data_IF_253374015455
#
_entry.id   IF_253374015455
#
_cell.length_a   1.000
_cell.length_b   1.000
_cell.length_c   1.000
_cell.angle_alpha   90.00
_cell.angle_beta   90.00
_cell.angle_gamma   90.00
#
_symmetry.space_group_name_H-M   'P 1'
#
loop_
_entity.id
_entity.type
_entity.pdbx_description
1 polymer ?
#
# COMPACT_ATOMS: atom_id res chain seq x y z
N UNK A 1 25.73 -8.04 13.67
CA UNK A 1 25.95 -6.93 13.89
C UNK A 1 26.01 -6.22 12.38
N UNK A 2 25.56 -5.36 11.77
CA UNK A 2 25.44 -4.97 10.42
C UNK A 2 26.63 -4.51 10.03
N UNK A 3 27.17 -4.54 8.77
CA UNK A 3 28.24 -4.21 7.58
C UNK A 3 28.88 -3.06 7.87
N UNK A 4 27.89 -2.27 8.08
CA UNK A 4 27.88 -0.44 8.15
C UNK A 4 28.86 0.08 10.07
N UNK A 5 28.23 -0.69 10.50
CA UNK A 5 29.11 -0.73 12.03
C UNK A 5 30.33 -0.70 12.25
N UNK A 6 30.72 -2.15 11.68
CA UNK A 6 32.02 -2.43 11.26
C UNK A 6 33.31 -1.41 10.72
N UNK A 7 32.22 -0.74 9.94
CA UNK A 7 33.10 0.25 9.22
C UNK A 7 32.83 1.92 10.12
N UNK A 8 32.71 1.88 11.10
CA UNK A 8 32.48 2.78 12.18
C UNK A 8 31.36 3.99 11.39
N UNK A 9 30.47 3.67 10.93
CA UNK A 9 29.39 4.45 10.58
C UNK A 9 28.11 3.89 11.47
N UNK A 10 28.00 4.68 12.55
CA UNK A 10 26.89 4.77 13.31
C UNK A 10 25.66 5.74 13.13
N UNK A 11 25.64 6.61 12.53
CA UNK A 11 24.41 7.95 12.26
C UNK A 11 24.36 7.77 11.29
N UNK A 12 23.57 8.31 10.91
CA UNK A 12 22.77 8.89 8.86
C UNK A 12 22.70 10.04 8.98
N UNK A 13 23.75 10.75 9.92
CA UNK A 13 24.34 12.26 9.21
C UNK A 13 25.91 11.22 8.53
N UNK A 14 26.20 10.47 8.95
CA UNK A 14 27.81 9.30 8.46
C UNK A 14 27.51 9.04 7.42
N UNK A 15 26.26 7.96 7.22
CA UNK A 15 26.00 7.53 6.11
C UNK A 15 25.78 8.74 5.14
N UNK A 16 25.05 9.40 5.19
CA UNK A 16 24.65 10.60 3.78
C UNK A 16 25.84 11.04 3.78
N UNK A 17 27.36 10.78 4.04
CA UNK A 17 28.62 12.03 3.76
C UNK A 17 29.53 10.51 3.47
N UNK A 18 28.94 9.85 3.50
CA UNK A 18 30.46 8.35 3.42
C UNK A 18 30.35 8.58 1.81
N UNK A 19 31.94 7.99 1.47
CA UNK A 19 32.12 7.11 0.32
C UNK A 19 32.06 5.92 0.26
N UNK A 20 30.71 5.63 -0.30
CA UNK A 20 30.71 4.25 -0.50
C UNK A 20 31.18 3.38 -1.68
N UNK A 21 32.03 4.19 -2.39
CA UNK A 21 33.41 3.94 -3.41
C UNK A 21 34.43 3.27 -2.66
N UNK A 22 34.74 3.38 -1.40
CA UNK A 22 35.63 2.72 -0.81
C UNK A 22 35.61 2.02 0.70
N UNK A 23 34.21 1.63 0.57
CA UNK A 23 33.36 0.62 1.65
C UNK A 23 34.30 -0.83 0.82
N UNK A 24 34.45 -2.05 1.70
CA UNK A 24 35.12 -3.57 1.44
C UNK A 24 33.33 -3.92 0.68
N UNK A 25 33.13 -4.92 -0.67
CA UNK A 25 32.24 -5.66 -0.70
C UNK A 25 31.71 -5.56 0.47
N UNK A 26 30.34 -5.13 0.50
CA UNK A 26 29.05 -6.16 1.67
C UNK A 26 28.34 -7.49 1.15
N UNK A 27 28.23 -8.17 1.88
CA UNK A 27 27.97 -9.32 1.66
C UNK A 27 26.22 -9.25 1.65
N UNK A 28 25.25 -9.53 0.81
CA UNK A 28 23.75 -9.39 0.18
C UNK A 28 23.62 -7.69 0.04
N UNK A 29 24.78 -6.88 -0.58
CA UNK A 29 24.25 -5.52 -0.83
C UNK A 29 25.17 -5.07 -1.66
N UNK A 30 24.26 -5.22 -2.69
CA UNK A 30 25.06 -4.29 -4.26
C UNK A 30 25.09 -2.52 -4.03
N UNK A 31 25.92 -1.59 -5.04
CA UNK A 31 26.12 -0.64 -4.80
C UNK A 31 24.84 0.09 -5.11
N UNK A 32 24.29 -0.28 -5.73
CA UNK A 32 23.00 0.31 -6.15
C UNK A 32 21.88 0.46 -4.51
N UNK A 33 21.84 -0.98 -3.45
CA UNK A 33 21.31 -0.67 -2.88
C UNK A 33 21.99 0.10 -1.66
N UNK A 34 23.19 0.37 -1.58
CA UNK A 34 24.38 1.26 -0.64
C UNK A 34 23.83 2.84 -1.28
N UNK A 35 24.00 2.69 -2.47
CA UNK A 35 23.41 4.14 -3.12
C UNK A 35 22.50 4.88 -2.55
N UNK A 36 21.36 3.30 -2.51
CA UNK A 36 19.83 3.47 -1.80
C UNK A 36 19.92 4.35 -0.76
N UNK A 37 20.65 3.56 0.11
CA UNK A 37 20.98 3.59 1.70
C UNK A 37 21.25 5.26 2.06
N UNK A 38 22.05 4.89 1.00
CA UNK A 38 22.72 7.26 1.10
C UNK A 38 21.99 8.02 0.95
N UNK A 39 21.18 7.86 -0.32
CA UNK A 39 19.74 8.82 -0.38
C UNK A 39 19.21 8.63 0.64
N UNK A 40 18.63 7.69 0.87
CA UNK A 40 17.66 8.16 1.65
C UNK A 40 18.04 8.64 3.44
N UNK A 41 19.34 8.26 3.78
CA UNK A 41 20.03 8.85 4.83
C UNK A 41 20.13 10.50 4.45
N UNK A 42 20.58 10.66 3.34
CA UNK A 42 20.51 12.62 2.78
C UNK A 42 19.13 12.98 2.77
N UNK A 43 18.29 12.66 2.15
CA UNK A 43 16.60 12.75 2.27
C UNK A 43 16.31 13.00 3.96
N UNK A 44 16.91 11.80 4.53
CA UNK A 44 16.36 12.21 6.01
C UNK A 44 17.16 13.50 7.22
N UNK A 45 18.29 13.75 6.86
CA UNK A 45 19.23 14.88 7.24
C UNK A 45 18.54 16.12 6.32
N UNK A 46 18.70 16.25 5.29
CA UNK A 46 17.92 17.28 4.44
C UNK A 46 16.70 17.45 5.13
N UNK A 47 15.77 16.30 5.14
CA UNK A 47 14.16 16.61 5.64
C UNK A 47 13.64 16.35 4.73
N UNK A 48 13.95 16.65 3.56
CA UNK A 48 13.21 16.86 2.03
C UNK A 48 13.57 15.27 1.25
N UNK A 49 12.80 15.59 0.56
CA UNK A 49 12.27 14.34 -0.98
C UNK A 49 14.08 14.71 -2.29
N UNK A 50 14.24 13.54 -2.30
CA UNK A 50 14.83 13.20 -3.62
C UNK A 50 14.09 12.97 -4.53
N UNK A 51 14.08 13.59 -5.96
CA UNK A 51 13.33 12.93 -7.14
C UNK A 51 14.61 12.51 -7.50
N UNK A 52 14.49 10.60 -8.38
CA UNK A 52 15.13 9.93 -8.60
C UNK A 52 14.87 9.87 -10.42
N UNK A 53 13.59 9.95 -10.74
CA UNK A 53 12.85 10.25 -11.93
C UNK A 53 11.33 10.65 -12.25
N UNK A 54 10.94 11.28 -12.88
CA UNK A 54 8.96 11.44 -13.10
C UNK A 54 8.57 10.45 -12.96
N UNK A 55 7.86 10.26 -11.52
CA UNK A 55 6.63 9.46 -11.44
C UNK A 55 6.14 9.05 -12.97
N UNK A 56 5.87 7.92 -13.34
CA UNK A 56 5.26 7.78 -14.55
C UNK A 56 3.76 5.99 -14.23
N UNK A 57 2.61 6.85 -14.26
CA UNK A 57 1.46 6.24 -13.80
C UNK A 57 0.59 6.16 -14.74
N UNK A 58 0.16 5.09 -15.02
CA UNK A 58 -1.02 5.35 -16.52
C UNK A 58 -2.68 5.14 -16.01
N UNK A 59 -2.94 5.85 -16.08
CA UNK A 59 -4.17 6.40 -15.73
C UNK A 59 -5.18 5.53 -16.38
N UNK A 60 -6.38 6.16 -16.00
CA UNK A 60 -8.06 5.95 -16.50
C UNK A 60 -9.18 7.04 -16.39
N UNK A 61 -10.59 7.21 -17.13
CA UNK A 61 -11.37 7.39 -16.36
C UNK A 61 -11.89 6.96 -15.32
N UNK A 62 -11.92 5.71 -14.98
CA UNK A 62 -12.43 5.16 -13.63
C UNK A 62 -11.46 4.64 -12.95
N UNK A 63 -11.38 5.22 -12.15
CA UNK A 63 -10.30 4.96 -10.84
C UNK A 63 -10.75 4.13 -10.04
N UNK A 64 -10.02 3.07 -9.54
CA UNK A 64 -10.46 2.33 -8.40
C UNK A 64 -8.92 1.93 -7.70
N UNK A 65 -9.29 2.47 -6.11
CA UNK A 65 -8.20 2.33 -4.88
C UNK A 65 -8.97 0.84 -4.56
N UNK A 66 -7.44 0.01 -4.00
CA UNK A 66 -7.71 -1.53 -3.55
C UNK A 66 -7.30 -1.57 -2.52
N UNK A 67 -7.45 -1.87 -1.50
CA UNK A 67 -6.57 -2.62 0.11
C UNK A 67 -7.27 -4.04 0.52
N UNK A 68 -6.43 -4.88 1.29
CA UNK A 68 -7.40 -5.84 2.04
C UNK A 68 -6.80 -5.88 3.01
N UNK A 69 -7.53 -6.30 3.88
CA UNK A 69 -7.50 -6.46 5.30
C UNK A 69 -7.31 -8.17 5.25
N UNK A 70 -6.69 -8.53 6.43
CA UNK A 70 -6.67 -10.31 6.51
C UNK A 70 -5.79 -10.50 7.79
N UNK A 71 -6.11 -11.57 8.35
CA UNK A 71 -5.39 -12.00 9.51
C UNK A 71 -4.59 -13.38 8.79
N UNK A 72 -3.40 -13.66 9.31
CA UNK A 72 -2.53 -14.61 8.93
C UNK A 72 -2.63 -15.96 9.47
N UNK A 73 -2.94 -15.65 11.19
CA UNK A 73 -2.72 -16.94 11.80
C UNK A 73 -4.50 -17.88 11.83
N UNK A 74 -5.90 -17.28 11.54
CA UNK A 74 -6.60 -17.61 11.08
C UNK A 74 -7.19 -17.58 9.28
N UNK A 75 -5.88 -17.30 8.80
CA UNK A 75 -5.87 -17.56 7.83
C UNK A 75 -6.87 -17.18 6.38
N UNK A 76 -7.28 -15.60 6.90
CA UNK A 76 -8.78 -15.34 6.18
C UNK A 76 -7.84 -13.64 5.84
N UNK A 77 -8.66 -13.76 4.58
CA UNK A 77 -9.15 -12.13 3.71
C UNK A 77 -10.36 -11.65 4.49
N UNK A 78 -10.41 -10.90 5.42
CA UNK A 78 -11.52 -10.51 6.14
C UNK A 78 -12.20 -9.60 5.66
N UNK A 79 -11.45 -8.61 4.63
CA UNK A 79 -12.32 -7.34 3.86
C UNK A 79 -11.26 -7.56 2.95
N UNK A 80 -12.35 -6.83 1.67
CA UNK A 80 -11.54 -6.35 0.47
C UNK A 80 -12.43 -4.53 0.26
N UNK A 81 -11.92 -3.71 0.28
CA UNK A 81 -12.37 -2.50 0.42
C UNK A 81 -11.39 -1.43 -0.92
N UNK A 82 -12.76 -0.51 -1.67
CA UNK A 82 -12.54 0.21 -2.69
C UNK A 82 -13.07 1.12 -3.13
N UNK A 83 -12.48 2.41 -3.23
CA UNK A 83 -12.60 3.41 -3.55
C UNK A 83 -12.84 3.73 -4.93
N UNK A 84 -14.06 4.49 -5.45
CA UNK A 84 -14.14 4.66 -7.07
C UNK A 84 -14.31 5.86 -7.10
N UNK A 85 -13.79 6.60 -8.29
CA UNK A 85 -14.01 7.53 -8.76
C UNK A 85 -13.75 7.21 -9.91
N UNK A 86 -15.16 8.03 -10.74
CA UNK A 86 -15.55 8.12 -12.06
C UNK A 86 -15.53 9.13 -12.75
N UNK A 87 -14.89 10.53 -12.24
CA UNK A 87 -14.56 11.67 -12.81
C UNK A 87 -15.48 12.77 -11.87
N UNK A 88 -16.23 12.41 -10.91
CA UNK A 88 -17.34 12.62 -10.51
C UNK A 88 -16.49 12.41 -8.48
N UNK A 89 -16.63 13.82 -7.61
CA UNK A 89 -16.04 13.76 -6.34
C UNK A 89 -17.31 14.20 -5.54
N UNK A 90 -17.57 13.67 -4.32
CA UNK A 90 -16.56 12.70 -3.84
C UNK A 90 -16.23 11.49 -4.16
N UNK A 91 -15.88 10.44 -4.48
CA UNK A 91 -15.82 9.18 -4.90
C UNK A 91 -16.45 8.41 -4.18
N UNK A 92 -16.57 7.03 -4.09
CA UNK A 92 -17.32 5.77 -3.40
C UNK A 92 -16.71 5.03 -3.11
N UNK A 93 -16.73 4.77 -1.73
CA UNK A 93 -16.36 3.29 -0.99
C UNK A 93 -17.63 2.72 -0.88
N UNK A 94 -16.78 1.04 -1.65
CA UNK A 94 -17.34 0.35 -1.01
C UNK A 94 -16.82 -1.08 -0.80
N UNK A 95 -17.24 -1.88 0.01
CA UNK A 95 -16.61 -3.07 0.91
C UNK A 95 -17.21 -4.62 0.48
N UNK A 96 -16.47 -5.68 0.77
CA UNK A 96 -16.86 -6.80 1.10
C UNK A 96 -16.46 -7.43 2.51
N UNK A 97 -16.99 -7.99 2.98
CA UNK A 97 -16.61 -8.58 4.83
C UNK A 97 -17.06 -9.97 4.42
N UNK A 98 -16.22 -10.07 4.91
CA UNK A 98 -16.50 -11.44 6.08
C UNK A 98 -16.73 -11.34 7.46
N UNK A 99 -17.38 -11.19 8.04
CA UNK A 99 -17.96 -11.41 9.59
C UNK A 99 -17.32 -12.27 10.06
N UNK A 100 -17.49 -13.53 9.92
CA UNK A 100 -16.20 -14.89 10.24
C UNK A 100 -15.19 -15.20 9.49
N UNK A 101 -14.71 -16.12 9.54
CA UNK A 101 -13.73 -16.89 8.72
C UNK A 101 -14.31 -17.63 7.68
N UNK A 102 -15.38 -18.63 7.96
CA UNK A 102 -15.78 -19.22 7.45
C UNK A 102 -17.02 -18.44 6.00
N UNK A 103 -16.97 -17.03 6.05
CA UNK A 103 -17.86 -16.75 5.50
C UNK A 103 -16.54 -16.09 4.12
N UNK A 104 -15.45 -15.76 3.96
CA UNK A 104 -14.73 -15.78 3.58
C UNK A 104 -15.05 -16.07 1.91
N UNK A 105 -15.57 -17.19 1.69
CA UNK A 105 -16.34 -17.82 0.32
C UNK A 105 -17.03 -17.17 0.11
N UNK A 106 -17.77 -16.53 0.80
CA UNK A 106 -19.23 -16.06 0.03
C UNK A 106 -18.89 -14.38 0.18
N UNK A 107 -17.62 -13.64 0.90
CA UNK A 107 -17.40 -12.23 0.22
C UNK A 107 -16.75 -12.40 -0.92
N UNK A 108 -15.74 -13.46 -1.31
CA UNK A 108 -15.19 -13.77 -2.59
C UNK A 108 -16.24 -13.60 -3.51
N UNK A 109 -17.28 -14.75 -3.41
CA UNK A 109 -18.55 -14.86 -4.91
C UNK A 109 -18.75 -13.27 -4.54
N UNK A 110 -19.05 -12.58 -4.16
CA UNK A 110 -19.78 -11.08 -3.88
C UNK A 110 -18.90 -10.09 -4.96
N UNK A 111 -17.67 -10.51 -4.47
CA UNK A 111 -16.30 -9.59 -5.10
C UNK A 111 -16.31 -10.34 -6.61
N UNK A 112 -16.53 -11.38 -6.94
CA UNK A 112 -16.33 -11.90 -8.11
C UNK A 112 -17.81 -11.31 -8.96
N UNK A 113 -19.04 -11.20 -8.36
CA UNK A 113 -20.12 -10.74 -8.65
C UNK A 113 -19.95 -9.00 -9.17
N UNK A 114 -19.53 -8.38 -8.28
CA UNK A 114 -19.22 -7.14 -8.68
C UNK A 114 -18.17 -6.92 -9.65
N UNK A 115 -17.43 -7.35 -10.15
CA UNK A 115 -16.56 -7.67 -11.02
C UNK A 115 -16.79 -7.99 -12.73
N UNK A 116 -18.07 -8.66 -12.73
CA UNK A 116 -19.12 -8.44 -14.13
C UNK A 116 -19.37 -7.76 -14.24
N UNK A 117 -19.53 -6.59 -13.29
CA UNK A 117 -20.53 -4.75 -13.63
C UNK A 117 -19.42 -3.77 -13.59
N UNK A 118 -17.99 -4.35 -13.59
CA UNK A 118 -16.89 -3.53 -14.56
C UNK A 118 -16.73 -3.13 -15.74
N UNK A 119 -16.53 -1.97 -16.10
CA UNK A 119 -16.76 -1.50 -17.66
C UNK A 119 -15.48 -2.34 -18.14
N UNK A 120 -15.15 -3.06 -19.32
CA UNK A 120 -14.52 -4.06 -19.62
C UNK A 120 -13.21 -2.63 -20.30
N UNK A 121 -12.19 -2.74 -20.00
CA UNK A 121 -10.89 -1.28 -20.41
C UNK A 121 -11.05 -0.03 -20.52
N UNK A 122 -11.95 0.01 -19.31
CA UNK A 122 -12.34 1.60 -19.18
C UNK A 122 -11.37 1.83 -17.85
N UNK A 123 -10.74 0.94 -16.60
CA UNK A 123 -10.42 1.44 -15.61
C UNK A 123 -9.28 1.30 -15.10
N UNK A 124 -8.43 1.58 -13.96
CA UNK A 124 -6.88 1.35 -13.75
C UNK A 124 -7.65 1.01 -11.58
N UNK A 125 -7.20 -0.23 -11.73
CA UNK A 125 -6.82 -0.58 -10.35
C UNK A 125 -5.49 -0.04 -9.17
N UNK A 126 -5.55 0.90 -8.60
CA UNK A 126 -4.52 1.70 -7.79
C UNK A 126 -4.48 0.95 -6.38
N UNK A 127 -3.19 0.29 -6.15
CA UNK A 127 -2.69 -0.34 -4.61
C UNK A 127 -1.60 -0.16 -4.20
N UNK A 128 -0.96 -0.46 -2.99
CA UNK A 128 0.15 -0.06 -2.38
C UNK A 128 1.24 -1.27 -1.48
N UNK A 129 1.65 -2.28 -2.53
CA UNK A 129 2.28 -3.17 -1.90
C UNK A 129 1.53 -4.84 -2.60
N UNK A 130 2.42 -5.48 -2.91
CA UNK A 130 2.62 -7.20 -3.81
C UNK A 130 1.30 -7.66 -3.11
N UNK A 131 0.74 -7.49 -1.62
CA UNK A 131 0.32 -8.06 -1.01
C UNK A 131 -1.23 -8.15 -1.65
N UNK A 132 -1.51 -7.32 -1.65
CA UNK A 132 -3.03 -7.26 -3.18
C UNK A 132 -3.24 -8.42 -3.87
N UNK A 133 -2.48 -8.17 -4.95
CA UNK A 133 -1.73 -8.89 -5.99
C UNK A 133 -1.75 -10.55 -6.11
N UNK A 134 -0.88 -10.62 -4.54
CA UNK A 134 -0.57 -11.98 -3.76
C UNK A 134 -2.15 -12.81 -3.36
N UNK A 135 -2.93 -12.08 -2.75
CA UNK A 135 -4.22 -12.56 -2.05
C UNK A 135 -4.94 -12.83 -2.95
N UNK A 136 -4.89 -11.61 -3.85
CA UNK A 136 -6.48 -12.03 -4.90
C UNK A 136 -6.40 -13.21 -5.86
N UNK A 137 -4.94 -13.30 -6.31
CA UNK A 137 -4.75 -14.74 -7.25
C UNK A 137 -4.50 -15.85 -6.29
N UNK A 138 -4.08 -15.60 -5.16
CA UNK A 138 -4.63 -17.28 -4.02
C UNK A 138 -6.02 -17.16 -3.75
N UNK A 139 -6.98 -16.08 -3.69
CA UNK A 139 -8.45 -16.53 -3.28
C UNK A 139 -8.99 -17.19 -5.05
N UNK A 140 -8.24 -16.68 -5.45
CA UNK A 140 -8.84 -16.89 -6.72
C UNK A 140 -8.74 -18.07 -7.29
N UNK A 141 -7.55 -19.18 -6.82
CA UNK A 141 -7.20 -20.15 -6.65
C UNK A 141 -7.97 -21.51 -5.59
N UNK A 142 -8.51 -20.35 -4.31
CA UNK A 142 -9.32 -21.55 -3.58
C UNK A 142 -10.19 -21.43 -3.67
N UNK A 143 -11.48 -20.42 -4.50
CA UNK A 143 -12.43 -20.35 -4.68
C UNK A 143 -12.84 -20.06 -5.74
N UNK A 144 -12.24 -19.97 -6.68
CA UNK A 144 -11.95 -19.86 -8.51
C UNK A 144 -12.54 -18.99 -8.97
N UNK A 145 -13.17 -18.18 -9.88
CA UNK A 145 -13.11 -17.19 -10.60
C UNK A 145 -12.16 -16.54 -11.74
N UNK A 146 -11.17 -17.14 -11.50
CA UNK A 146 -9.60 -16.94 -12.38
C UNK A 146 -10.08 -16.00 -13.68
N UNK A 147 -10.84 -16.48 -14.25
CA UNK A 147 -11.12 -15.70 -15.88
C UNK A 147 -11.98 -14.64 -15.31
N UNK A 148 -12.19 -13.94 -14.53
CA UNK A 148 -12.45 -12.51 -13.66
C UNK A 148 -11.56 -12.04 -13.03
N UNK A 149 -10.49 -12.66 -12.50
CA UNK A 149 -9.76 -12.01 -11.60
C UNK A 149 -8.76 -11.68 -12.36
N UNK A 150 -8.68 -12.43 -13.50
CA UNK A 150 -6.95 -12.21 -13.98
C UNK A 150 -6.69 -10.68 -14.92
N UNK A 151 -8.21 -10.77 -15.82
CA UNK A 151 -7.94 -9.70 -16.48
C UNK A 151 -8.33 -8.44 -15.39
N UNK A 152 -8.53 -8.62 -14.22
CA UNK A 152 -8.70 -7.10 -12.71
C UNK A 152 -7.27 -7.25 -12.42
N UNK A 153 -6.47 -7.91 -12.25
CA UNK A 153 -5.22 -8.14 -12.05
C UNK A 153 -4.18 -7.20 -12.74
N UNK A 154 -4.62 -7.77 -13.81
CA UNK A 154 -3.69 -7.43 -15.04
C UNK A 154 -3.64 -5.60 -15.33
N UNK A 155 -5.04 -5.16 -14.42
CA UNK A 155 -4.94 -3.57 -14.47
C UNK A 155 -4.30 -2.91 -13.57
N UNK A 156 -3.69 -3.98 -12.24
CA UNK A 156 -3.20 -3.16 -10.95
C UNK A 156 -1.83 -2.60 -11.51
N UNK A 157 -1.86 -1.07 -10.73
CA UNK A 157 -0.88 -0.12 -10.87
C UNK A 157 -0.40 -0.69 -9.36
N UNK A 158 1.12 -0.70 -9.09
CA UNK A 158 1.40 -0.96 -7.66
C UNK A 158 2.18 0.70 -7.04
N UNK A 159 1.52 1.45 -6.55
CA UNK A 159 2.05 2.53 -6.24
C UNK A 159 3.18 2.81 -5.55
N UNK A 160 3.51 1.61 -4.84
CA UNK A 160 4.69 1.47 -3.53
C UNK A 160 6.00 1.41 -4.57
N UNK A 161 5.94 0.47 -5.72
CA UNK A 161 6.96 0.40 -7.43
C UNK A 161 7.52 2.37 -7.68
N UNK A 162 6.26 2.80 -7.90
CA UNK A 162 6.37 3.86 -8.41
C UNK A 162 6.79 4.79 -7.18
N UNK A 163 6.45 4.72 -6.09
CA UNK A 163 7.29 5.61 -5.08
C UNK A 163 8.82 5.41 -5.24
N UNK A 164 8.80 3.87 -5.03
CA UNK A 164 10.04 3.41 -5.12
C UNK A 164 11.71 4.11 -5.77
N UNK A 165 10.67 3.72 -7.59
CA UNK A 165 11.58 3.87 -8.61
C UNK A 165 11.70 5.40 -8.48
N UNK A 166 10.40 6.20 -8.29
CA UNK A 166 10.35 7.40 -8.32
C UNK A 166 11.34 8.71 -7.75
N UNK A 167 11.13 8.16 -5.96
CA UNK A 167 11.44 8.97 -5.07
C UNK A 167 11.79 8.48 -3.71
N UNK A 168 12.45 9.28 -3.18
CA UNK A 168 13.52 9.00 -1.60
C UNK A 168 12.64 9.95 -0.76
N UNK A 169 12.00 9.58 0.02
CA UNK A 169 11.01 10.76 1.12
C UNK A 169 12.21 10.59 2.27
N UNK A 170 11.99 11.43 3.34
CA UNK A 170 13.21 11.45 4.46
C UNK A 170 11.86 10.99 5.53
N UNK A 171 11.84 9.51 5.47
CA UNK A 171 11.10 9.01 6.34
C UNK A 171 11.89 7.22 6.57
N UNK A 172 11.60 7.06 7.73
CA UNK A 172 12.74 5.43 7.45
C UNK A 172 11.16 4.43 7.41
N UNK A 173 10.28 4.14 7.57
CA UNK A 173 9.28 3.23 6.82
C UNK A 173 8.39 4.11 5.53
N UNK A 174 8.36 3.08 4.59
CA UNK A 174 7.67 3.37 3.29
C UNK A 174 6.11 2.86 3.14
N UNK A 175 5.58 2.55 4.22
CA UNK A 175 4.02 2.12 4.36
C UNK A 175 3.20 3.56 3.56
N UNK A 176 1.99 3.04 2.98
CA UNK A 176 0.66 4.15 2.84
C UNK A 176 0.92 4.87 3.83
N UNK A 177 0.49 4.41 4.75
CA UNK A 177 0.62 5.54 5.90
C UNK A 177 2.01 6.33 6.78
N UNK A 178 2.99 5.99 6.53
CA UNK A 178 4.03 7.06 6.43
C UNK A 178 4.52 7.54 5.52
N UNK A 179 4.01 7.37 4.34
CA UNK A 179 4.41 8.81 3.20
C UNK A 179 3.39 9.56 3.52
N UNK A 180 1.42 9.18 3.26
CA UNK A 180 0.66 9.92 3.32
C UNK A 180 0.61 10.84 4.53
N UNK A 181 0.82 10.59 5.67
CA UNK A 181 0.69 11.20 7.32
C UNK A 181 2.02 12.19 7.03
N UNK A 182 3.05 12.50 6.32
CA UNK A 182 4.46 12.88 5.87
C UNK A 182 3.94 14.23 5.87
N UNK A 183 4.59 15.25 6.03
CA UNK A 183 4.32 16.64 5.49
C UNK A 183 4.53 17.32 4.60
N UNK A 184 4.52 16.06 2.90
CA UNK A 184 4.02 16.39 2.19
C UNK A 184 2.64 16.36 1.33
N UNK A 185 2.25 15.13 2.04
CA UNK A 185 0.61 14.50 2.03
C UNK A 185 -0.47 15.23 2.86
N UNK A 186 -0.01 14.70 4.16
CA UNK A 186 -0.86 15.55 5.25
C UNK A 186 -1.84 14.95 5.40
N UNK A 187 -2.52 13.73 4.75
CA UNK A 187 -3.43 13.03 5.08
C UNK A 187 -3.69 12.48 6.25
N UNK A 188 -5.16 12.51 6.90
CA UNK A 188 -5.28 12.43 8.59
C UNK A 188 -6.16 10.99 8.43
N UNK A 189 -5.95 10.03 9.13
CA UNK A 189 -7.00 8.81 9.56
C UNK A 189 -7.43 9.28 10.39
N UNK A 190 -8.96 8.66 10.62
CA UNK A 190 -9.80 8.62 11.61
C UNK A 190 -9.52 7.86 13.24
N UNK A 191 -8.24 6.91 12.82
CA UNK A 191 -7.49 6.23 13.76
C UNK A 191 -6.14 6.82 13.63
N UNK A 192 -5.33 7.28 14.23
CA UNK A 192 -4.31 7.88 13.92
C UNK A 192 -3.45 6.92 14.42
N UNK A 193 -3.22 6.21 15.40
CA UNK A 193 -2.24 5.03 15.99
C UNK A 193 -2.41 3.62 15.47
N UNK A 194 -3.55 3.60 14.40
CA UNK A 194 -3.96 1.97 13.94
C UNK A 194 -2.92 2.01 13.08
N UNK A 195 -2.85 0.48 12.56
CA UNK A 195 -2.15 -0.32 11.73
C UNK A 195 -2.36 -1.55 11.74
N UNK A 196 -2.12 -2.44 10.75
CA UNK A 196 -2.37 -3.31 9.84
C UNK A 196 -2.45 -4.38 11.61
N UNK A 197 -1.89 -4.76 12.10
CA UNK A 197 -1.67 -4.97 13.24
C UNK A 197 -3.18 -4.40 14.19
N UNK A 198 -3.54 -3.57 14.19
CA UNK A 198 -5.00 -3.25 14.96
C UNK A 198 -5.74 -3.50 14.49
N UNK A 199 -5.78 -3.83 13.07
CA UNK A 199 -6.85 -3.86 12.21
C UNK A 199 -7.42 -5.92 12.51
N UNK A 200 -6.24 -6.41 12.63
CA UNK A 200 -6.69 -7.90 13.04
C UNK A 200 -7.53 -7.72 14.66
N UNK A 201 -6.24 -6.86 15.34
CA UNK A 201 -7.05 -7.00 16.66
C UNK A 201 -8.46 -6.50 17.01
N UNK A 202 -8.66 -6.11 16.05
CA UNK A 202 -10.59 -5.38 15.76
C UNK A 202 -11.08 -6.79 15.55
N UNK A 203 -10.42 -7.61 14.08
CA UNK A 203 -11.37 -8.42 14.04
C UNK A 203 -11.54 -9.36 14.68
N UNK A 204 -10.63 -9.72 15.84
CA UNK A 204 -10.67 -10.96 16.59
C UNK A 204 -11.82 -10.50 17.95
N UNK A 205 -11.56 -9.37 18.41
CA UNK A 205 -12.38 -8.70 19.02
C UNK A 205 -14.11 -8.50 18.64
N UNK A 206 -14.19 -8.31 17.62
CA UNK A 206 -15.58 -8.37 17.12
C UNK A 206 -16.00 -9.82 16.74
N UNK A 207 -15.13 -10.77 16.39
CA UNK A 207 -15.59 -12.23 15.95
C UNK A 207 -15.87 -12.51 17.64
N UNK A 208 -15.34 -12.14 19.12
CA UNK A 208 -15.55 -12.21 20.34
C UNK A 208 -16.66 -11.83 20.90
N UNK A 209 -17.16 -10.50 20.49
CA UNK A 209 -18.12 -9.64 21.16
C UNK A 209 -19.33 -9.75 20.14
N UNK A 210 -19.32 -9.28 19.46
CA UNK A 210 -19.94 -9.02 18.50
C UNK A 210 -20.80 -7.44 17.92
N UNK A 211 -19.44 -7.00 18.76
CA UNK A 211 -19.48 -5.50 19.01
C UNK A 211 -19.48 -5.03 17.76
N UNK A 212 -20.86 -4.47 16.35
CA UNK A 212 -20.62 -4.16 15.44
C UNK A 212 -19.48 -2.46 15.05
N UNK A 213 -19.41 -1.53 16.36
CA UNK A 213 -18.97 -0.27 16.58
C UNK A 213 -16.86 -1.29 15.65
N UNK A 214 -16.94 -2.19 16.19
CA UNK A 214 -15.51 -2.88 15.97
C UNK A 214 -15.06 -2.88 14.42
N UNK A 215 -15.98 -3.53 14.37
CA UNK A 215 -16.31 -4.25 13.14
C UNK A 215 -16.41 -2.51 11.85
N UNK A 216 -16.83 -1.58 12.08
CA UNK A 216 -17.48 -0.16 11.82
C UNK A 216 -15.95 0.78 11.62
N UNK A 217 -15.02 0.15 12.68
CA UNK A 217 -13.76 0.62 12.71
C UNK A 217 -12.55 0.26 11.71
N UNK A 218 -12.87 -0.72 11.85
CA UNK A 218 -12.16 -2.09 10.52
C UNK A 218 -12.56 -1.54 9.27
N UNK A 219 -13.67 -1.31 9.15
CA UNK A 219 -14.24 -0.34 7.84
C UNK A 219 -13.28 0.47 7.38
N UNK A 220 -13.78 1.59 8.54
CA UNK A 220 -13.27 2.98 8.41
C UNK A 220 -11.63 3.07 8.33
N UNK A 221 -11.04 2.20 8.74
CA UNK A 221 -9.63 1.72 8.84
C UNK A 221 -9.20 1.99 7.15
N UNK A 222 -9.52 0.74 6.77
CA UNK A 222 -9.71 0.10 5.24
C UNK A 222 -9.79 1.24 4.11
N UNK A 223 -11.07 1.98 4.21
CA UNK A 223 -11.85 3.35 3.85
C UNK A 223 -10.85 4.70 3.71
N UNK A 224 -9.84 5.09 4.91
CA UNK A 224 -9.02 5.59 4.98
C UNK A 224 -7.64 4.91 4.44
N UNK A 225 -7.01 3.38 4.04
CA UNK A 225 -6.51 3.40 3.39
C UNK A 225 -6.42 3.36 2.07
N UNK A 226 -7.57 3.17 1.56
CA UNK A 226 -7.59 3.53 -0.14
C UNK A 226 -7.64 4.88 -0.24
N UNK A 227 -8.76 5.49 0.25
CA UNK A 227 -8.44 7.25 0.27
C UNK A 227 -7.01 7.90 0.51
N UNK A 228 -5.84 7.65 1.25
CA UNK A 228 -4.48 7.80 1.23
C UNK A 228 -4.13 7.31 0.24
N UNK A 229 -4.10 6.38 -0.67
CA UNK A 229 -3.83 5.75 -1.65
C UNK A 229 -4.22 6.90 -3.13
N UNK A 230 -5.10 7.00 -3.06
CA UNK A 230 -5.76 7.88 -3.62
C UNK A 230 -4.74 9.75 -3.65
N UNK A 231 -5.09 10.22 -2.74
CA UNK A 231 -4.11 11.03 -2.00
C UNK A 231 -2.75 11.10 -2.33
N UNK A 232 -1.82 10.08 -2.31
CA UNK A 232 -0.84 9.69 -2.86
C UNK A 232 -0.59 9.32 -4.70
N UNK A 233 -2.16 8.89 -5.04
CA UNK A 233 -1.85 8.86 -6.61
C UNK A 233 -1.98 10.50 -7.09
N UNK A 234 -2.51 11.22 -6.68
CA UNK A 234 -3.07 12.37 -6.86
C UNK A 234 -1.68 13.61 -6.71
N UNK A 235 -0.83 13.14 -5.81
CA UNK A 235 0.05 13.97 -5.31
C UNK A 235 1.23 13.79 -6.58
N UNK A 236 1.78 12.46 -7.04
CA UNK A 236 2.69 11.67 -7.60
C UNK A 236 2.08 12.57 -9.09
N UNK A 237 0.85 12.63 -9.48
CA UNK A 237 0.72 12.85 -10.49
C UNK A 237 0.84 14.63 -11.10
N UNK A 238 0.61 14.97 -9.89
CA UNK A 238 0.85 16.76 -9.52
C UNK A 238 2.37 17.01 -9.46
N UNK A 239 3.37 16.28 -8.82
CA UNK A 239 4.46 16.52 -8.97
C UNK A 239 5.14 16.16 -10.30
N UNK A 240 4.88 15.32 -10.72
CA UNK A 240 4.96 14.74 -12.38
C UNK A 240 4.86 15.55 -13.07
N UNK A 241 4.10 17.08 -13.53
CA UNK A 241 3.80 18.12 -13.91
C UNK A 241 4.50 19.52 -13.83
N UNK A 242 5.53 19.32 -13.00
CA UNK A 242 6.41 20.41 -12.31
C UNK A 242 7.83 20.56 -12.80
#
# INVERSE_FOLDING_TARGET
MTVLRQLDIKTVHQVATADFSRLPKIPHMNTEGLHRVQLQAQSLVKNDIIWLKHPQILDAPLKIYFDIEGDPLLQVQYLFGFWIVDGKQPGRYISFVAERPEDEGKMWQEFLSWLKTLPPNHYRVYHFADYERSRTLGLAKQYGGAELVKPFVDRFIDLSVVVQESIIFPLYFYSIKDIAKSRFLQYKWRHPKAGGAQSIFWYEKWLETGDRTVLQDIVNYNEDDVVATEYLHHWLDQSAKT
#
